data_IF_198598573607
#
_entry.id   IF_198598573607
#
_cell.length_a   1.000
_cell.length_b   1.000
_cell.length_c   1.000
_cell.angle_alpha   90.00
_cell.angle_beta   90.00
_cell.angle_gamma   90.00
#
_symmetry.space_group_name_H-M   'P 1'
#
loop_
_entity.id
_entity.type
_entity.pdbx_description
1 polymer ?
#
# COMPACT_ATOMS: atom_id res chain seq x y z
N UNK A 1 14.62 0.01 15.15
CA UNK A 1 14.87 1.50 13.79
C UNK A 1 13.22 2.22 13.32
N UNK A 2 13.47 3.32 13.35
CA UNK A 2 12.26 3.57 12.70
C UNK A 2 12.55 3.50 11.20
N UNK A 3 11.28 3.35 10.25
CA UNK A 3 10.62 3.90 8.79
C UNK A 3 10.44 4.83 8.47
N UNK A 4 11.09 5.83 7.74
CA UNK A 4 10.43 6.68 6.80
C UNK A 4 9.39 6.26 5.72
N UNK A 5 8.21 6.52 5.54
CA UNK A 5 7.26 6.01 4.75
C UNK A 5 6.72 6.78 3.57
N UNK A 6 6.21 6.25 2.58
CA UNK A 6 5.87 6.96 0.99
C UNK A 6 5.43 6.00 0.16
N UNK A 7 4.15 6.37 -0.54
CA UNK A 7 3.47 5.20 -1.84
C UNK A 7 3.06 6.21 -3.03
N UNK A 8 3.47 5.45 -3.92
CA UNK A 8 3.26 5.76 -5.03
C UNK A 8 2.09 5.28 -5.99
N UNK A 9 1.07 6.47 -6.49
CA UNK A 9 0.08 6.40 -7.02
C UNK A 9 0.13 5.47 -8.57
N UNK A 10 0.27 4.37 -8.47
CA UNK A 10 0.44 3.69 -9.68
C UNK A 10 -0.65 3.72 -10.52
N UNK A 11 -1.84 4.11 -10.24
CA UNK A 11 -2.96 4.76 -11.02
C UNK A 11 -2.81 5.92 -12.21
N UNK A 12 -2.00 6.82 -11.70
CA UNK A 12 -2.00 7.86 -12.28
C UNK A 12 -0.61 7.84 -13.38
N UNK A 13 0.41 7.24 -13.36
CA UNK A 13 1.54 7.13 -13.99
C UNK A 13 1.38 6.78 -15.14
N UNK A 14 2.03 6.96 -16.14
CA UNK A 14 2.00 7.19 -17.81
C UNK A 14 2.78 6.74 -18.49
N UNK A 15 4.06 5.85 -17.79
CA UNK A 15 5.50 5.43 -18.26
C UNK A 15 6.14 5.10 -17.03
N UNK A 16 7.10 3.96 -17.55
CA UNK A 16 8.36 3.58 -17.12
C UNK A 16 9.42 4.51 -16.19
N UNK A 17 9.38 5.51 -17.44
CA UNK A 17 10.34 6.68 -17.45
C UNK A 17 9.39 7.40 -16.24
N UNK A 18 8.69 7.96 -15.83
CA UNK A 18 8.03 8.46 -15.10
C UNK A 18 8.08 7.84 -13.34
N UNK A 19 7.91 6.42 -13.38
CA UNK A 19 7.97 5.63 -12.58
C UNK A 19 9.48 5.87 -11.99
N UNK A 20 10.18 5.71 -12.68
CA UNK A 20 11.89 5.90 -12.62
C UNK A 20 12.14 7.15 -11.81
N UNK A 21 11.90 8.24 -12.19
CA UNK A 21 11.80 9.76 -11.89
C UNK A 21 11.13 9.53 -10.45
N UNK A 22 9.75 9.02 -9.65
CA UNK A 22 9.22 9.33 -8.94
C UNK A 22 10.01 8.00 -7.85
N UNK A 23 10.52 7.28 -8.48
CA UNK A 23 11.52 6.30 -7.60
C UNK A 23 12.45 7.06 -6.95
N UNK A 24 13.60 7.74 -7.92
CA UNK A 24 14.19 8.38 -7.61
C UNK A 24 13.96 9.99 -6.56
N UNK A 25 13.05 10.46 -6.82
CA UNK A 25 12.42 11.28 -6.03
C UNK A 25 12.05 10.83 -4.83
N UNK A 26 11.43 10.00 -4.29
CA UNK A 26 10.99 9.19 -3.11
C UNK A 26 11.91 8.70 -2.47
N UNK A 27 12.86 8.00 -3.23
CA UNK A 27 14.03 7.70 -2.49
C UNK A 27 15.03 8.92 -1.87
N UNK A 28 15.01 10.14 -2.54
CA UNK A 28 15.79 11.25 -2.08
C UNK A 28 15.47 11.56 -1.02
N UNK A 29 13.90 12.12 -1.16
CA UNK A 29 13.44 12.94 -0.57
C UNK A 29 13.18 12.03 0.74
N UNK A 30 12.93 10.94 0.92
CA UNK A 30 12.68 9.99 2.40
C UNK A 30 14.02 10.50 2.74
N UNK A 31 15.27 9.65 2.16
CA UNK A 31 16.38 10.06 2.78
C UNK A 31 16.76 11.45 3.56
N UNK A 32 16.60 12.24 2.56
CA UNK A 32 16.35 13.35 3.62
C UNK A 32 15.88 13.86 5.34
N UNK A 33 14.74 13.14 5.14
CA UNK A 33 13.36 13.38 6.21
C UNK A 33 14.05 12.21 7.03
N UNK A 34 15.06 11.46 6.93
CA UNK A 34 15.85 10.69 7.78
C UNK A 34 16.80 11.74 9.16
N UNK A 35 17.06 12.40 8.25
CA UNK A 35 18.54 13.37 8.94
C UNK A 35 17.32 14.34 9.29
N UNK A 36 16.63 15.57 8.73
CA UNK A 36 15.46 16.07 9.65
C UNK A 36 15.01 16.19 10.11
N UNK A 37 14.09 14.73 10.67
CA UNK A 37 13.10 14.95 12.09
C UNK A 37 14.12 14.82 13.09
N UNK A 38 13.03 14.92 13.87
CA UNK A 38 13.35 14.60 14.95
C UNK A 38 12.75 13.80 15.98
N UNK A 39 14.26 13.20 17.04
CA UNK A 39 13.55 11.43 16.91
C UNK A 39 13.57 11.64 18.95
N UNK A 40 12.40 10.94 19.17
CA UNK A 40 11.92 10.80 19.99
C UNK A 40 12.90 9.95 21.28
N UNK A 41 13.61 9.18 21.07
CA UNK A 41 14.51 8.35 21.94
C UNK A 41 15.63 8.29 21.01
N UNK A 42 17.59 8.82 21.96
CA UNK A 42 18.66 8.52 21.28
C UNK A 42 18.77 7.13 20.37
N UNK A 43 18.42 5.77 20.83
CA UNK A 43 18.37 4.93 20.52
C UNK A 43 17.71 4.29 19.09
N UNK A 44 16.56 5.27 18.87
CA UNK A 44 15.83 5.12 17.87
C UNK A 44 17.10 5.81 16.22
N UNK A 45 17.46 6.90 16.90
CA UNK A 45 18.26 7.96 16.22
C UNK A 45 19.44 7.61 15.55
N UNK A 46 20.16 6.57 16.34
CA UNK A 46 21.37 6.13 16.25
C UNK A 46 20.95 4.93 14.88
N UNK A 47 19.98 4.14 15.23
CA UNK A 47 19.68 2.99 14.64
C UNK A 47 18.95 3.14 13.05
N UNK A 48 18.21 4.47 13.13
CA UNK A 48 17.34 4.58 12.08
C UNK A 48 18.88 5.43 10.84
N UNK A 49 19.66 5.95 11.39
CA UNK A 49 20.70 6.96 10.96
C UNK A 49 21.77 5.71 10.36
N UNK A 50 21.93 5.03 10.77
CA UNK A 50 22.81 3.61 10.61
C UNK A 50 22.62 2.65 9.48
N UNK A 51 20.91 2.44 9.40
CA UNK A 51 20.08 1.42 8.30
C UNK A 51 19.46 2.52 7.52
N UNK A 52 19.36 3.56 7.99
CA UNK A 52 18.22 4.82 6.38
C UNK A 52 17.33 3.90 5.70
N UNK A 53 16.32 3.15 6.92
CA UNK A 53 15.54 2.06 6.53
C UNK A 53 14.11 3.21 5.60
N UNK A 54 14.07 2.90 4.58
CA UNK A 54 12.64 3.41 3.61
C UNK A 54 12.01 2.12 3.38
N UNK A 55 10.34 2.92 3.48
CA UNK A 55 9.14 1.98 3.07
C UNK A 55 8.18 2.36 1.84
N UNK A 56 8.73 2.64 0.78
CA UNK A 56 8.27 3.14 -0.44
C UNK A 56 7.23 1.73 -1.15
N UNK A 57 5.95 2.14 -1.17
CA UNK A 57 5.08 0.62 -1.41
C UNK A 57 4.50 1.85 -2.96
N UNK A 58 3.40 1.05 -3.01
CA UNK A 58 2.37 1.16 -4.09
C UNK A 58 0.77 1.80 -3.56
N UNK A 59 0.24 2.77 -4.03
CA UNK A 59 -1.36 2.82 -4.01
C UNK A 59 -1.86 2.66 -5.64
N UNK A 60 -3.58 2.60 -5.46
CA UNK A 60 -3.85 2.38 -6.67
C UNK A 60 -4.01 1.87 -7.68
N UNK A 61 -3.81 0.52 -6.83
CA UNK A 61 -3.61 -0.71 -8.23
C UNK A 61 -4.68 -1.16 -8.82
N UNK A 62 -5.49 -1.11 -7.91
CA UNK A 62 -7.05 -1.03 -8.60
C UNK A 62 -7.48 -0.58 -9.52
N UNK A 63 -7.22 1.22 -9.52
CA UNK A 63 -7.13 2.10 -10.67
C UNK A 63 -6.07 1.70 -12.11
N UNK A 64 -5.18 1.41 -11.53
CA UNK A 64 -4.40 0.58 -12.53
C UNK A 64 -4.33 -0.83 -13.61
N UNK A 65 -4.84 -1.58 -12.85
CA UNK A 65 -5.83 -2.76 -13.64
C UNK A 65 -6.60 -2.28 -14.49
N UNK A 66 -7.86 -1.27 -13.70
CA UNK A 66 -8.91 -1.01 -14.81
C UNK A 66 -8.91 -0.34 -15.80
N UNK A 67 -7.42 1.00 -15.83
CA UNK A 67 -6.81 1.45 -16.78
C UNK A 67 -6.46 0.41 -18.00
N UNK A 68 -5.98 -0.73 -17.72
CA UNK A 68 -5.31 -1.48 -18.56
C UNK A 68 -6.86 -2.66 -18.84
N UNK A 69 -8.04 -1.68 -18.57
CA UNK A 69 -9.29 -3.16 -18.57
C UNK A 69 -9.20 -4.86 -18.52
N UNK A 70 -8.28 -4.83 -17.35
CA UNK A 70 -8.12 -6.12 -16.60
C UNK A 70 -8.66 -6.44 -15.28
N UNK A 71 -9.26 -7.29 -15.08
CA UNK A 71 -9.56 -7.50 -13.59
C UNK A 71 -8.25 -8.35 -12.48
N UNK A 72 -8.74 -8.27 -11.56
CA UNK A 72 -7.99 -8.85 -10.37
C UNK A 72 -7.31 -10.65 -10.82
N UNK A 73 -8.66 -11.47 -11.53
CA UNK A 73 -8.50 -12.63 -11.76
C UNK A 73 -7.41 -12.84 -13.19
N UNK A 74 -7.67 -11.75 -14.21
CA UNK A 74 -6.79 -11.91 -15.35
C UNK A 74 -5.28 -11.97 -14.94
N UNK A 75 -4.98 -13.42 -16.05
CA UNK A 75 -3.36 -13.38 -16.12
C UNK A 75 -3.26 -12.43 -16.67
N UNK A 76 -3.59 -11.69 -17.61
CA UNK A 76 -3.11 -10.51 -17.85
C UNK A 76 -2.65 -9.17 -16.67
N UNK A 77 -3.56 -9.42 -15.47
CA UNK A 77 -3.45 -8.31 -14.30
C UNK A 77 -2.21 -8.71 -13.30
N UNK A 78 -2.01 -10.46 -13.26
CA UNK A 78 -0.67 -10.75 -12.56
C UNK A 78 0.30 -10.52 -13.36
N UNK A 79 0.50 -10.42 -14.70
CA UNK A 79 2.06 -10.25 -15.26
C UNK A 79 2.08 -8.75 -15.80
N UNK A 80 1.17 -8.13 -14.68
CA UNK A 80 1.16 -6.23 -15.31
C UNK A 80 1.59 -5.84 -13.97
N UNK A 81 0.59 -6.86 -13.04
CA UNK A 81 1.19 -6.76 -11.37
C UNK A 81 3.30 -7.16 -11.30
N UNK A 82 3.54 -8.15 -11.75
CA UNK A 82 5.04 -8.62 -11.84
C UNK A 82 5.81 -7.91 -12.20
N UNK A 83 5.37 -7.63 -13.30
CA UNK A 83 6.23 -6.43 -14.25
C UNK A 83 6.41 -4.84 -13.46
N UNK A 84 5.15 -4.14 -12.96
CA UNK A 84 5.29 -3.16 -12.23
C UNK A 84 6.08 -3.07 -10.69
N UNK A 85 5.80 -4.63 -10.14
CA UNK A 85 6.88 -5.13 -9.10
C UNK A 85 8.62 -5.04 -9.06
N UNK A 86 8.29 -5.87 -9.99
CA UNK A 86 9.66 -5.21 -10.70
C UNK A 86 10.52 -4.61 -11.13
N UNK A 87 9.73 -3.23 -11.81
CA UNK A 87 10.52 -2.25 -11.75
C UNK A 87 10.80 -1.43 -10.61
N UNK A 88 9.21 -1.23 -9.94
CA UNK A 88 9.51 -0.94 -9.05
C UNK A 88 10.68 -0.43 -7.97
N UNK A 89 10.68 -2.49 -7.93
CA UNK A 89 12.39 -2.71 -7.09
C UNK A 89 13.26 -2.23 -7.86
N UNK A 90 13.36 -2.39 -8.93
CA UNK A 90 14.70 -2.07 -9.39
C UNK A 90 15.02 -0.32 -9.42
N UNK A 91 13.70 0.41 -9.64
CA UNK A 91 13.93 1.74 -9.33
C UNK A 91 14.31 2.31 -8.47
N UNK A 92 13.70 1.59 -7.32
CA UNK A 92 14.39 2.09 -5.97
C UNK A 92 15.92 1.55 -5.48
N UNK A 93 16.17 0.61 -6.14
CA UNK A 93 17.65 -0.07 -5.76
C UNK A 93 18.47 0.53 -6.85
N UNK A 94 18.46 0.95 -8.04
CA UNK A 94 18.92 1.80 -8.51
C UNK A 94 19.13 3.46 -8.12
N UNK A 95 17.88 4.04 -7.82
CA UNK A 95 18.37 5.10 -7.43
C UNK A 95 19.10 5.26 -5.89
N UNK A 96 18.79 4.42 -4.71
CA UNK A 96 19.69 4.00 -3.82
C UNK A 96 21.44 3.72 -3.98
N UNK A 97 21.55 2.84 -4.84
CA UNK A 97 22.97 2.90 -5.26
C UNK A 97 23.44 3.86 -5.91
N UNK A 98 22.54 5.23 -6.95
CA UNK A 98 23.22 6.45 -7.21
C UNK A 98 23.29 7.49 -6.29
N UNK A 99 22.40 7.75 -4.86
CA UNK A 99 22.70 8.38 -4.05
C UNK A 99 23.56 7.95 -3.36
N UNK A 100 24.36 6.11 -3.36
CA UNK A 100 25.09 5.79 -2.47
C UNK A 100 26.62 6.54 -2.91
N UNK A 101 26.74 6.57 -4.74
CA UNK A 101 27.83 7.06 -5.47
C UNK A 101 28.04 8.93 -4.64
N UNK A 102 26.88 9.15 -4.53
CA UNK A 102 27.05 10.21 -4.04
C UNK A 102 26.98 10.97 -2.43
N UNK A 103 27.08 10.43 -1.55
CA UNK A 103 27.07 10.53 -0.48
C UNK A 103 27.42 9.31 0.37
N UNK A 104 27.37 8.69 0.02
CA UNK A 104 28.47 7.07 0.38
C UNK A 104 27.38 6.28 1.17
N UNK A 105 27.18 4.87 0.91
CA UNK A 105 26.11 3.72 1.50
C UNK A 105 26.08 4.31 3.19
N UNK A 106 24.85 3.31 3.30
CA UNK A 106 24.51 3.55 4.81
C UNK A 106 25.47 2.72 5.58
N UNK A 107 25.84 2.92 7.07
CA UNK A 107 26.69 2.62 8.05
C UNK A 107 26.66 0.77 7.86
N UNK A 108 25.22 0.22 7.88
CA UNK A 108 24.98 -1.17 8.19
C UNK A 108 24.60 -2.02 6.66
N UNK A 109 25.73 -1.17 5.86
CA UNK A 109 25.32 -1.86 4.48
C UNK A 109 25.78 -3.64 4.32
N UNK A 110 27.24 -3.12 5.04
CA UNK A 110 27.80 -4.98 5.69
C UNK A 110 27.20 -5.51 6.29
N UNK A 111 25.94 -5.19 6.72
CA UNK A 111 24.73 -6.44 7.82
C UNK A 111 23.96 -6.68 7.13
N UNK A 112 23.52 -6.33 5.30
CA UNK A 112 22.43 -6.76 4.37
C UNK A 112 23.21 -7.77 3.61
N UNK A 113 21.87 -8.39 2.88
CA UNK A 113 22.50 -9.56 2.13
C UNK A 113 22.77 -8.88 0.45
N UNK A 114 22.77 -7.46 0.58
CA UNK A 114 22.86 -6.94 -0.53
C UNK A 114 24.51 -6.54 -0.37
N UNK A 115 25.06 -6.42 0.25
CA UNK A 115 26.72 -6.76 0.43
C UNK A 115 26.94 -7.75 0.20
N UNK A 116 26.70 -8.85 0.06
CA UNK A 116 26.81 -10.19 -0.94
C UNK A 116 26.61 -10.71 -2.05
N UNK A 117 25.54 -9.51 -3.04
CA UNK A 117 25.24 -9.39 -3.79
C UNK A 117 24.28 -10.26 -4.15
N UNK A 118 23.36 -10.56 -2.85
CA UNK A 118 22.29 -11.23 -3.02
C UNK A 118 20.52 -9.61 -3.04
N UNK A 119 20.01 -10.33 -4.28
CA UNK A 119 19.02 -9.25 -4.51
C UNK A 119 17.59 -9.72 -4.54
N UNK A 120 16.55 -9.07 -4.72
CA UNK A 120 15.32 -9.80 -3.94
C UNK A 120 14.69 -10.90 -5.54
N UNK A 121 15.38 -10.82 -6.78
CA UNK A 121 14.87 -11.54 -7.51
C UNK A 121 15.81 -13.00 -7.53
N UNK A 122 16.65 -12.93 -6.64
CA UNK A 122 17.89 -14.11 -5.93
C UNK A 122 16.75 -15.10 -4.95
N UNK A 123 15.69 -14.33 -4.34
CA UNK A 123 15.11 -14.60 -3.12
C UNK A 123 13.37 -15.03 -3.06
N UNK A 124 12.95 -14.42 -4.51
CA UNK A 124 11.52 -14.26 -4.52
C UNK A 124 11.01 -15.78 -4.80
N UNK A 125 9.55 -15.88 -4.25
CA UNK A 125 9.15 -17.01 -4.32
C UNK A 125 8.86 -17.97 -5.37
N UNK A 126 9.61 -18.86 -5.97
CA UNK A 126 9.58 -18.91 -7.07
C UNK A 126 8.50 -19.69 -8.03
N UNK A 127 7.76 -19.92 -7.11
CA UNK A 127 5.92 -20.37 -7.45
C UNK A 127 5.02 -19.81 -8.17
N UNK A 128 5.54 -17.89 -8.38
CA UNK A 128 5.32 -17.28 -8.98
C UNK A 128 5.49 -17.24 -10.20
N UNK A 129 6.59 -18.24 -10.52
CA UNK A 129 7.32 -18.05 -12.41
C UNK A 129 6.21 -19.23 -12.69
N UNK A 130 5.71 -19.93 -12.17
CA UNK A 130 3.80 -21.05 -12.22
C UNK A 130 3.01 -20.73 -12.62
N UNK A 131 3.07 -19.00 -12.09
CA UNK A 131 1.96 -18.19 -12.67
C UNK A 131 1.64 -16.71 -13.29
N UNK A 132 3.25 -16.51 -13.04
CA UNK A 132 3.33 -15.39 -14.01
C UNK A 132 4.10 -15.40 -15.12
N UNK A 133 4.00 -15.40 -16.47
CA UNK A 133 4.82 -15.42 -17.92
C UNK A 133 5.69 -14.75 -18.38
N UNK A 134 5.85 -13.55 -17.51
CA UNK A 134 6.57 -12.20 -17.58
C UNK A 134 7.92 -12.61 -17.40
N UNK A 135 9.30 -12.16 -18.21
CA UNK A 135 10.69 -12.03 -18.23
C UNK A 135 10.49 -11.17 -17.61
N UNK A 136 11.90 -11.41 -17.01
CA UNK A 136 12.37 -9.59 -16.55
C UNK A 136 12.88 -9.33 -17.58
N UNK A 137 12.55 -7.36 -17.07
CA UNK A 137 12.61 -6.62 -17.62
C UNK A 137 14.09 -5.85 -17.93
N UNK A 138 15.09 -5.73 -16.73
CA UNK A 138 15.35 -4.92 -16.39
C UNK A 138 17.30 -5.59 -16.48
N UNK A 139 17.97 -4.95 -16.43
CA UNK A 139 19.39 -5.38 -16.55
C UNK A 139 19.86 -5.39 -15.08
N UNK A 140 19.51 -6.59 -14.21
CA UNK A 140 19.46 -7.10 -12.63
C UNK A 140 21.27 -7.37 -12.61
N UNK A 141 22.07 -7.72 -13.37
CA UNK A 141 23.34 -8.47 -13.34
C UNK A 141 24.30 -6.97 -13.48
N UNK A 142 23.85 -6.24 -13.87
CA UNK A 142 24.42 -4.10 -14.25
C UNK A 142 24.11 -3.55 -12.67
N UNK A 143 23.08 -3.95 -12.49
CA UNK A 143 22.78 -2.96 -10.86
C UNK A 143 23.38 -4.05 -9.75
N UNK A 144 23.49 -5.27 -9.84
CA UNK A 144 24.58 -5.82 -8.83
C UNK A 144 25.53 -5.27 -8.88
N UNK A 145 26.35 -5.90 -9.83
CA UNK A 145 27.67 -4.52 -10.40
C UNK A 145 27.90 -3.61 -9.16
N UNK A 146 27.15 -2.65 -9.89
CA UNK A 146 27.24 -1.49 -9.17
C UNK A 146 27.07 -1.69 -7.76
N UNK A 147 26.09 -2.43 -7.64
CA UNK A 147 25.43 -2.57 -5.76
C UNK A 147 26.98 -3.07 -5.36
N UNK A 148 27.72 -3.75 -5.63
CA UNK A 148 28.40 -4.17 -5.28
C UNK A 148 30.08 -3.50 -4.86
N UNK A 149 30.07 -2.47 -5.97
CA UNK A 149 31.03 -1.60 -5.97
C UNK A 149 31.08 -0.60 -5.44
N UNK A 150 29.55 0.16 -5.08
CA UNK A 150 29.30 1.55 -3.92
C UNK A 150 28.30 1.42 -2.87
N UNK A 151 27.34 0.07 -3.04
CA UNK A 151 26.54 -0.25 -1.93
C UNK A 151 25.57 0.49 -1.72
N UNK A 152 24.37 0.65 -1.20
CA UNK A 152 23.18 1.38 -1.29
C UNK A 152 23.35 2.09 0.44
N UNK A 153 22.71 3.70 0.02
CA UNK A 153 22.22 4.37 0.74
C UNK A 153 21.33 3.97 2.14
N UNK A 154 20.10 3.13 1.44
CA UNK A 154 19.31 2.67 2.36
C UNK A 154 19.63 1.02 2.56
N UNK A 155 18.92 0.52 3.37
CA UNK A 155 18.89 -0.92 3.90
C UNK A 155 18.03 -1.51 3.40
N UNK A 156 17.03 -1.16 3.23
CA UNK A 156 15.77 -1.37 2.75
C UNK A 156 14.63 -0.44 2.35
N UNK A 157 14.30 -0.47 0.97
CA UNK A 157 13.32 0.65 0.20
C UNK A 157 12.27 0.18 0.40
N UNK A 158 11.62 -1.60 0.00
CA UNK A 158 10.23 -1.32 -0.24
C UNK A 158 9.30 -2.09 1.04
N UNK A 159 7.91 -1.34 1.28
CA UNK A 159 7.15 -1.84 1.86
C UNK A 159 6.15 -1.63 1.47
N UNK A 160 5.07 -2.53 1.36
CA UNK A 160 3.69 -2.49 0.61
C UNK A 160 2.59 -2.07 2.01
N UNK A 161 2.29 -1.07 1.60
CA UNK A 161 1.67 -0.56 3.00
C UNK A 161 -0.10 -1.34 2.65
N UNK A 162 -0.78 -1.47 4.40
CA UNK A 162 -2.38 -1.83 4.53
C UNK A 162 -2.65 -1.08 4.07
N UNK A 163 -3.73 -1.12 2.60
CA UNK A 163 -4.37 -0.69 2.00
C UNK A 163 -5.76 -1.05 2.83
N UNK A 164 -6.32 -0.04 3.21
CA UNK A 164 -8.17 0.12 3.08
C UNK A 164 -8.93 -0.80 2.60
N UNK A 165 -9.82 -1.54 2.94
CA UNK A 165 -10.53 -2.14 2.35
C UNK A 165 -11.79 -1.60 2.51
N UNK A 166 -12.44 -2.12 0.95
CA UNK A 166 -13.77 -1.16 1.04
C UNK A 166 -14.84 -1.48 1.77
N UNK A 167 -15.49 -0.14 2.47
CA UNK A 167 -16.91 -0.43 3.37
C UNK A 167 -18.49 -0.49 2.49
N UNK A 168 -18.83 -1.58 2.94
CA UNK A 168 -19.99 -1.63 2.38
C UNK A 168 -21.34 -0.11 2.89
N UNK A 169 -21.47 -0.58 1.67
CA UNK A 169 -22.19 1.02 1.74
C UNK A 169 -23.01 0.96 3.18
N UNK A 170 -24.28 0.23 3.45
CA UNK A 170 -24.75 0.31 4.57
C UNK A 170 -24.09 0.51 5.74
N UNK A 171 -23.30 0.72 6.24
CA UNK A 171 -21.86 1.30 7.34
C UNK A 171 -22.45 2.95 7.45
N UNK A 172 -22.29 3.11 8.66
CA UNK A 172 -23.04 4.10 9.10
C UNK A 172 -21.38 4.92 9.40
N UNK A 173 -21.05 6.00 8.56
CA UNK A 173 -19.84 6.90 9.16
C UNK A 173 -20.55 8.29 10.30
N UNK A 174 -19.96 8.16 11.36
CA UNK A 174 -19.64 9.73 11.93
C UNK A 174 -19.70 10.73 11.28
N UNK A 175 -20.48 11.80 11.35
CA UNK A 175 -20.23 13.20 10.48
C UNK A 175 -20.84 13.98 11.64
N UNK A 176 -20.29 15.55 11.60
CA UNK A 176 -21.05 16.43 12.07
C UNK A 176 -22.26 16.24 12.20
N UNK A 177 -23.49 16.10 11.01
CA UNK A 177 -24.81 15.79 11.26
C UNK A 177 -25.17 14.65 12.00
N UNK A 178 -24.49 13.68 12.48
CA UNK A 178 -24.90 12.81 12.78
C UNK A 178 -24.35 11.74 12.27
N UNK A 179 -24.76 10.19 12.37
CA UNK A 179 -24.66 8.97 11.21
C UNK A 179 -25.18 8.75 9.98
N UNK A 180 -24.40 8.42 9.07
CA UNK A 180 -24.72 8.49 7.52
C UNK A 180 -24.12 7.37 7.40
N UNK A 181 -25.02 6.40 6.51
CA UNK A 181 -24.30 5.61 5.19
C UNK A 181 -24.25 6.29 3.89
N UNK A 182 -23.87 5.20 2.99
CA UNK A 182 -23.02 6.13 1.61
C UNK A 182 -24.63 6.54 0.91
N UNK A 183 -25.52 6.21 0.80
CA UNK A 183 -26.65 6.49 0.47
C UNK A 183 -27.19 7.84 0.35
N UNK A 184 -26.82 8.58 2.34
CA UNK A 184 -27.18 9.56 2.97
C UNK A 184 -26.71 10.66 2.35
N UNK A 185 -25.01 9.95 1.97
CA UNK A 185 -24.02 11.02 1.96
C UNK A 185 -24.47 11.51 0.31
N UNK A 186 -24.45 10.38 -0.54
CA UNK A 186 -24.81 10.86 -1.83
C UNK A 186 -25.83 11.87 -1.50
N UNK A 187 -26.79 11.71 -1.38
CA UNK A 187 -28.12 11.97 -1.21
C UNK A 187 -28.15 13.32 -0.94
N UNK A 188 -27.21 13.75 0.31
CA UNK A 188 -26.91 15.34 0.74
C UNK A 188 -25.71 15.80 -0.13
N UNK A 189 -24.92 15.18 -0.84
CA UNK A 189 -23.74 15.54 -1.65
C UNK A 189 -24.43 15.84 -3.24
N UNK A 190 -25.68 15.25 -2.84
CA UNK A 190 -26.26 15.60 -4.71
C UNK A 190 -26.09 14.32 -5.75
N UNK A 191 -25.49 13.45 -5.43
CA UNK A 191 -24.87 12.68 -6.37
C UNK A 191 -26.11 11.75 -6.31
N UNK A 192 -26.51 11.28 -8.02
CA UNK A 192 -27.74 10.69 -7.89
C UNK A 192 -26.94 8.60 -7.90
N UNK A 193 -27.08 7.98 -6.74
CA UNK A 193 -26.96 7.00 -6.42
C UNK A 193 -27.42 5.96 -7.48
N UNK A 194 -28.16 5.74 -8.04
CA UNK A 194 -29.04 4.91 -8.86
C UNK A 194 -28.52 5.02 -9.86
N UNK A 195 -28.06 6.14 -10.45
CA UNK A 195 -26.92 6.61 -11.63
C UNK A 195 -25.98 5.23 -11.71
N UNK A 196 -25.18 5.95 -10.50
CA UNK A 196 -23.82 5.52 -10.21
C UNK A 196 -23.98 4.08 -10.51
N UNK A 197 -24.58 3.48 -9.60
CA UNK A 197 -24.85 2.28 -9.51
C UNK A 197 -25.63 0.97 -10.63
N UNK A 198 -26.19 1.88 -11.55
CA UNK A 198 -27.21 0.99 -12.52
C UNK A 198 -26.14 0.86 -14.25
N UNK A 199 -25.16 2.30 -13.94
CA UNK A 199 -24.04 2.18 -14.98
C UNK A 199 -22.45 1.26 -14.46
N UNK A 200 -22.44 0.95 -13.36
CA UNK A 200 -21.74 0.38 -12.65
C UNK A 200 -20.52 1.75 -12.95
N UNK A 201 -19.95 2.71 -12.31
CA UNK A 201 -19.37 3.30 -12.75
C UNK A 201 -18.40 3.81 -11.49
N UNK A 202 -17.47 2.96 -11.76
CA UNK A 202 -16.13 2.89 -10.74
C UNK A 202 -15.64 3.38 -10.60
N UNK A 203 -15.31 4.55 -9.77
CA UNK A 203 -14.45 6.06 -9.82
C UNK A 203 -15.07 6.77 -8.77
N UNK A 204 -14.40 7.69 -8.63
CA UNK A 204 -14.33 8.98 -7.76
C UNK A 204 -15.26 9.87 -8.02
N UNK A 205 -16.62 10.37 -7.29
CA UNK A 205 -17.78 11.23 -7.47
C UNK A 205 -17.58 12.33 -6.56
N UNK A 206 -17.59 13.54 -7.12
CA UNK A 206 -17.72 14.78 -6.21
C UNK A 206 -18.98 15.31 -5.65
N UNK A 207 -18.97 15.54 -4.28
CA UNK A 207 -19.98 16.15 -3.59
C UNK A 207 -20.03 17.56 -3.81
N UNK A 208 -21.17 17.78 -4.38
CA UNK A 208 -22.03 19.02 -4.86
C UNK A 208 -21.59 20.12 -2.99
N UNK A 209 -22.37 19.10 -1.90
CA UNK A 209 -21.93 19.99 -0.80
C UNK A 209 -21.19 18.78 -0.14
N UNK A 210 -20.01 19.29 0.60
CA UNK A 210 -18.97 18.81 1.43
C UNK A 210 -19.97 18.14 2.82
N UNK A 211 -19.10 17.25 3.05
CA UNK A 211 -19.82 16.66 4.44
C UNK A 211 -18.59 16.55 5.58
N UNK A 212 -18.56 16.92 6.24
CA UNK A 212 -17.64 17.29 7.93
C UNK A 212 -17.17 15.42 8.55
N UNK A 213 -16.31 15.11 8.35
CA UNK A 213 -16.34 14.06 9.10
C UNK A 213 -14.90 14.39 10.36
N UNK A 214 -15.24 13.65 11.63
CA UNK A 214 -14.58 14.13 12.80
C UNK A 214 -13.10 13.09 12.10
N UNK A 215 -12.08 12.90 12.70
CA UNK A 215 -10.36 12.65 13.15
C UNK A 215 -9.63 12.91 14.10
N UNK A 216 -8.54 12.30 13.51
CA UNK A 216 -7.61 12.57 15.40
C UNK A 216 -7.18 13.95 15.08
N UNK A 217 -7.23 14.56 14.25
CA UNK A 217 -6.42 15.91 13.70
C UNK A 217 -7.18 16.76 13.98
N UNK A 218 -9.06 16.47 13.94
CA UNK A 218 -10.02 17.44 14.25
C UNK A 218 -10.72 17.54 13.06
N UNK A 219 -11.98 17.83 12.61
CA UNK A 219 -13.12 17.21 11.74
C UNK A 219 -12.41 17.64 10.45
N UNK A 220 -12.09 16.88 9.28
CA UNK A 220 -12.20 16.89 8.08
C UNK A 220 -12.89 17.51 7.15
N UNK A 221 -13.03 18.00 6.10
CA UNK A 221 -13.98 17.96 4.74
C UNK A 221 -13.89 16.91 4.11
N UNK A 222 -14.46 16.02 3.40
CA UNK A 222 -14.69 15.47 2.63
C UNK A 222 -15.50 15.91 1.59
N UNK A 223 -14.80 15.74 0.35
CA UNK A 223 -15.73 16.17 -0.88
C UNK A 223 -15.78 15.15 -2.30
N UNK A 224 -15.29 14.15 -1.55
CA UNK A 224 -15.49 13.11 -2.91
C UNK A 224 -15.83 11.80 -2.28
N UNK A 225 -16.28 10.51 -2.50
CA UNK A 225 -16.67 9.80 -2.86
C UNK A 225 -16.15 8.62 -3.78
N UNK A 226 -15.32 7.50 -3.00
CA UNK A 226 -15.54 6.57 -4.64
C UNK A 226 -16.09 5.16 -4.41
N UNK A 227 -17.02 4.93 -5.45
CA UNK A 227 -17.53 4.15 -5.94
C UNK A 227 -16.51 2.41 -6.46
N UNK A 228 -16.51 1.60 -6.33
CA UNK A 228 -15.97 0.37 -6.34
C UNK A 228 -16.44 -0.73 -6.95
N UNK A 229 -17.56 -0.48 -7.19
CA UNK A 229 -18.73 -1.82 -7.96
C UNK A 229 -19.04 -2.90 -7.14
N UNK A 230 -20.26 -3.59 -7.53
CA UNK A 230 -20.58 -4.60 -6.86
C UNK A 230 -19.64 -5.67 -6.45
N UNK A 231 -19.74 -5.77 -5.55
CA UNK A 231 -18.94 -7.11 -4.53
C UNK A 231 -19.21 -7.90 -3.64
N UNK A 232 -18.64 -8.87 -3.59
CA UNK A 232 -19.55 -10.58 -2.71
C UNK A 232 -19.06 -9.63 -1.45
N UNK A 233 -20.23 -10.09 -0.20
CA UNK A 233 -20.19 -9.82 0.77
C UNK A 233 -20.25 -10.85 1.84
N UNK A 234 -19.63 -10.81 2.69
CA UNK A 234 -19.69 -11.70 4.05
C UNK A 234 -20.50 -10.98 4.83
N UNK A 235 -21.46 -11.47 5.66
CA UNK A 235 -22.02 -10.98 7.24
C UNK A 235 -21.08 -12.08 8.25
N UNK A 236 -20.65 -11.15 8.94
CA UNK A 236 -19.94 -11.76 10.38
C UNK A 236 -21.06 -11.41 11.68
N UNK A 237 -21.38 -12.52 12.26
CA UNK A 237 -22.36 -11.89 13.53
C UNK A 237 -21.51 -12.26 15.01
N UNK A 238 -21.67 -11.59 15.45
CA UNK A 238 -20.81 -11.78 16.84
C UNK A 238 -21.39 -12.35 18.01
N UNK A 239 -21.23 -13.01 18.72
CA UNK A 239 -21.83 -13.15 19.97
C UNK A 239 -22.84 -12.13 20.84
N UNK A 240 -22.57 -11.00 20.17
CA UNK A 240 -23.64 -9.87 21.35
C UNK A 240 -24.69 -9.71 20.45
N UNK A 241 -24.60 -10.63 18.79
CA UNK A 241 -25.51 -10.27 17.72
C UNK A 241 -25.63 -9.04 16.43
N UNK A 242 -24.35 -8.27 17.19
CA UNK A 242 -24.11 -7.25 16.15
C UNK A 242 -23.33 -8.07 14.88
N UNK A 243 -23.99 -7.30 13.69
CA UNK A 243 -23.52 -7.82 12.34
C UNK A 243 -22.33 -6.57 11.46
N UNK A 244 -21.63 -7.68 10.98
CA UNK A 244 -20.50 -6.54 10.27
C UNK A 244 -20.60 -7.41 8.78
N UNK A 245 -21.07 -6.72 8.13
CA UNK A 245 -21.16 -7.49 6.57
C UNK A 245 -19.50 -6.40 5.92
N UNK A 246 -18.51 -7.05 5.14
CA UNK A 246 -17.51 -6.67 4.84
C UNK A 246 -17.08 -7.36 3.28
N UNK A 247 -16.22 -7.41 2.56
CA UNK A 247 -15.94 -8.23 1.60
C UNK A 247 -14.76 -9.78 2.32
N UNK A 248 -15.02 -10.49 1.44
CA UNK A 248 -14.18 -11.78 1.97
C UNK A 248 -12.70 -11.67 2.62
N UNK A 249 -12.46 -10.76 1.43
CA UNK A 249 -10.40 -10.50 2.11
C UNK A 249 -10.51 -9.10 3.20
N UNK A 250 -11.74 -8.55 3.49
CA UNK A 250 -11.55 -7.93 4.85
C UNK A 250 -10.89 -8.05 6.15
N UNK A 251 -10.01 -7.45 6.19
CA UNK A 251 -9.38 -8.17 7.80
C UNK A 251 -9.58 -8.04 9.17
N UNK A 252 -9.74 -8.59 10.26
CA UNK A 252 -9.29 -8.41 11.59
C UNK A 252 -8.12 -8.51 11.42
N UNK A 253 -8.55 -7.55 13.23
CA UNK A 253 -7.25 -7.81 13.88
C UNK A 253 -7.98 -9.25 15.16
N UNK A 254 -7.36 -10.16 15.19
CA UNK A 254 -7.73 -11.27 16.34
C UNK A 254 -6.68 -11.80 17.14
N UNK A 255 -6.38 -12.07 18.06
CA UNK A 255 -5.87 -13.15 18.99
C UNK A 255 -5.84 -14.29 18.91
N UNK A 256 -4.62 -14.54 18.83
CA UNK A 256 -4.23 -16.74 18.94
C UNK A 256 -4.15 -16.93 20.07
N UNK A 257 -4.11 -18.38 19.93
CA UNK A 257 -4.37 -19.20 21.15
C UNK A 257 -3.06 -18.73 22.20
N UNK A 258 -2.07 -17.59 21.99
CA UNK A 258 -0.92 -17.40 22.76
C UNK A 258 -0.98 -16.02 22.88
N UNK A 259 -1.89 -15.44 22.66
CA UNK A 259 -2.14 -13.77 22.90
C UNK A 259 -1.66 -13.11 22.31
N UNK A 260 -1.29 -13.46 21.35
CA UNK A 260 -0.58 -12.38 19.96
C UNK A 260 -1.82 -11.83 18.93
N UNK A 261 -1.56 -10.43 18.98
CA UNK A 261 -2.62 -9.99 17.94
C UNK A 261 -1.93 -10.20 16.50
N UNK A 262 -2.89 -10.88 15.68
CA UNK A 262 -3.12 -11.26 14.26
C UNK A 262 -3.61 -10.78 13.25
N UNK A 263 -3.47 -10.41 12.13
CA UNK A 263 -4.15 -9.95 11.43
C UNK A 263 -5.14 -11.32 10.24
N UNK A 264 -6.02 -11.44 10.17
CA UNK A 264 -7.36 -12.64 9.60
C UNK A 264 -8.50 -12.21 8.71
N UNK A 265 -7.98 -12.58 7.47
CA UNK A 265 -9.76 -11.80 6.68
C UNK A 265 -10.66 -12.53 6.97
N UNK A 266 -11.36 -11.97 6.53
CA UNK A 266 -13.11 -12.25 7.11
C UNK A 266 -13.42 -13.85 7.00
N UNK A 267 -13.29 -14.37 5.53
CA UNK A 267 -12.97 -16.12 5.30
C UNK A 267 -12.47 -16.64 5.94
N UNK A 268 -11.45 -16.47 6.77
CA UNK A 268 -10.61 -17.31 7.07
C UNK A 268 -11.05 -16.83 9.33
N UNK A 269 -11.75 -16.56 9.26
CA UNK A 269 -12.74 -16.43 10.82
C UNK A 269 -13.26 -17.55 11.12
N UNK A 270 -12.88 -18.06 12.43
CA UNK A 270 -13.73 -19.23 12.82
C UNK A 270 -14.37 -18.30 14.04
N UNK A 271 -14.99 -19.38 14.53
CA UNK A 271 -15.86 -18.65 16.26
C UNK A 271 -15.47 -18.86 17.08
N UNK A 272 -13.98 -19.42 17.06
CA UNK A 272 -13.12 -19.53 17.91
C UNK A 272 -12.40 -18.39 17.62
N UNK A 273 -12.41 -17.35 16.86
CA UNK A 273 -11.57 -15.91 16.54
C UNK A 273 -12.10 -14.69 18.14
N UNK A 274 -11.05 -14.19 18.41
CA UNK A 274 -11.56 -13.14 19.50
C UNK A 274 -11.14 -12.06 18.42
N UNK A 275 -12.44 -11.08 17.84
CA UNK A 275 -12.09 -9.75 17.25
C UNK A 275 -11.61 -8.96 17.81
N UNK A 276 -10.91 -7.99 17.87
CA UNK A 276 -10.47 -7.00 18.96
C UNK A 276 -11.29 -5.29 18.46
N UNK A 277 -12.33 -5.23 19.46
CA UNK A 277 -13.00 -3.76 19.02
C UNK A 277 -12.14 -3.04 19.81
N UNK A 278 -12.38 -1.39 18.61
CA UNK A 278 -11.40 -0.42 19.50
C UNK A 278 -12.54 0.71 19.51
#
# INVERSE_FOLDING_TARGET
ALCVLSALNVGIIKSDKELEELCDLSVRSLDELIDYQNYPVKAAEISTKARRSLGIGVIGLAHYFAKLGYSYEDQEAWNAAHGLAESLQYFLLKSSNQLAKEKGHCEYFGRTKYSDGILPIDTYKKEVDGICSSSLQHDWEELRRNILQYGLRNSTLTAQMPSESCLFWEHKIKTSEGFMDFHQICENGKINWEEIESQDFIGWHTLDSPIMVPSLDGDKSVDKIYYNGMKEVITLVMEDGKQIKCTPTHKFLVKDEFDNQIWKCACDLTVDDDIMEF
#
